data_IF_681836908635
#
_entry.id   IF_681836908635
#
_cell.length_a   1.000
_cell.length_b   1.000
_cell.length_c   1.000
_cell.angle_alpha   90.00
_cell.angle_beta   90.00
_cell.angle_gamma   90.00
#
_symmetry.space_group_name_H-M   'P 1'
#
loop_
_entity.id
_entity.type
_entity.pdbx_description
1 polymer ?
#
# COMPACT_ATOMS: atom_id res chain seq x y z
N UNK A 1 1.45 5.59 -13.17
CA UNK A 1 0.28 5.91 -12.51
C UNK A 1 -0.55 7.54 -11.81
N UNK A 2 0.53 8.20 -11.55
CA UNK A 2 0.21 9.58 -11.62
C UNK A 2 -0.99 9.93 -12.77
N UNK A 3 -0.15 9.81 -14.05
CA UNK A 3 -1.14 10.33 -15.26
C UNK A 3 -2.97 10.27 -14.69
N UNK A 4 -3.54 9.02 -13.64
CA UNK A 4 -5.04 9.00 -13.54
C UNK A 4 -5.09 8.96 -11.95
N UNK A 5 -4.23 9.79 -11.34
CA UNK A 5 -4.59 10.00 -9.65
C UNK A 5 -5.38 10.76 -9.81
N UNK A 6 -5.61 11.95 -10.38
CA UNK A 6 -6.72 13.16 -10.16
C UNK A 6 -8.05 12.18 -10.42
N UNK A 7 -8.17 11.01 -11.00
CA UNK A 7 -9.10 10.88 -12.05
C UNK A 7 -9.43 9.93 -10.77
N UNK A 8 -8.89 9.24 -9.75
CA UNK A 8 -9.63 8.68 -8.59
C UNK A 8 -10.29 9.37 -7.33
N UNK A 9 -10.49 10.97 -7.82
CA UNK A 9 -11.32 11.89 -6.88
C UNK A 9 -12.61 11.47 -7.31
N UNK A 10 -12.77 11.47 -8.34
CA UNK A 10 -14.11 11.36 -8.72
C UNK A 10 -14.53 10.24 -9.12
N UNK A 11 -14.58 9.24 -8.36
CA UNK A 11 -14.79 7.84 -8.52
C UNK A 11 -15.62 7.21 -6.89
N UNK A 12 -16.77 7.02 -7.49
CA UNK A 12 -17.91 6.68 -6.14
C UNK A 12 -17.29 4.84 -6.36
N UNK A 13 -16.72 5.04 -4.86
CA UNK A 13 -16.71 3.79 -4.39
C UNK A 13 -16.88 3.00 -2.84
N UNK A 14 -18.28 4.13 -2.48
CA UNK A 14 -18.68 3.64 -1.33
C UNK A 14 -19.42 2.07 -0.99
N UNK A 15 -18.33 1.48 -0.10
CA UNK A 15 -18.74 0.33 0.69
C UNK A 15 -18.52 -0.26 -0.69
N UNK A 16 -17.60 -0.24 -1.61
CA UNK A 16 -16.74 -1.29 -2.05
C UNK A 16 -15.43 -2.21 -1.24
N UNK A 17 -15.61 -3.41 -1.81
CA UNK A 17 -14.72 -4.07 -1.07
C UNK A 17 -12.91 -3.69 -1.69
N UNK A 18 -12.02 -3.02 -1.03
CA UNK A 18 -10.64 -3.32 -2.07
C UNK A 18 -9.75 -3.78 -1.35
N UNK A 19 -8.96 -4.55 -1.94
CA UNK A 19 -7.83 -5.34 -1.74
C UNK A 19 -6.49 -4.67 -2.57
N UNK A 20 -5.69 -4.26 -2.28
CA UNK A 20 -4.14 -4.03 -2.49
C UNK A 20 -2.94 -4.73 -2.45
N UNK A 21 -2.20 -4.54 -3.55
CA UNK A 21 -1.25 -5.12 -3.36
C UNK A 21 -0.05 -4.45 -3.64
N UNK A 22 1.17 -4.30 -3.92
CA UNK A 22 2.57 -3.34 -4.13
C UNK A 22 3.63 -4.48 -4.49
N UNK A 23 4.62 -4.45 -5.67
CA UNK A 23 5.77 -4.73 -5.88
C UNK A 23 6.85 -3.07 -5.48
N UNK A 24 7.60 -4.05 -4.50
CA UNK A 24 8.76 -2.93 -4.20
C UNK A 24 10.17 -3.72 -3.96
N UNK A 25 11.21 -3.41 -3.91
CA UNK A 25 12.31 -3.74 -3.71
C UNK A 25 13.45 -2.87 -1.92
N UNK A 26 13.20 -3.97 -1.06
CA UNK A 26 12.82 -3.25 0.17
C UNK A 26 14.59 -3.10 0.47
N UNK A 27 15.24 -3.70 -0.43
CA UNK A 27 17.08 -3.63 0.48
C UNK A 27 17.61 -2.64 -1.07
N UNK A 28 17.21 -2.11 -2.02
CA UNK A 28 17.53 -0.81 -3.31
C UNK A 28 16.91 0.38 -2.87
N UNK A 29 15.78 -0.06 -1.90
CA UNK A 29 14.62 1.13 -1.78
C UNK A 29 13.98 1.48 -0.58
N UNK A 30 14.48 0.74 0.43
CA UNK A 30 14.24 0.14 1.93
C UNK A 30 13.51 1.83 2.46
N UNK A 31 13.59 2.74 2.07
CA UNK A 31 13.26 4.74 2.59
C UNK A 31 11.83 4.63 2.05
N UNK A 32 11.51 4.62 0.72
CA UNK A 32 10.08 3.84 0.06
C UNK A 32 9.92 2.97 -0.53
N UNK A 33 9.95 1.58 0.23
CA UNK A 33 9.68 0.82 -0.35
C UNK A 33 7.86 0.36 0.26
N UNK A 34 7.04 0.34 -1.04
CA UNK A 34 5.72 0.58 -1.16
C UNK A 34 4.87 1.73 -1.07
N UNK A 35 5.72 3.19 -1.12
CA UNK A 35 5.46 4.18 -0.70
C UNK A 35 3.91 4.53 -1.90
N UNK A 36 4.20 4.31 -3.07
CA UNK A 36 2.84 4.25 -3.89
C UNK A 36 1.75 3.23 -3.04
N UNK A 37 1.88 2.37 -2.97
CA UNK A 37 0.44 1.52 -2.27
C UNK A 37 0.30 2.32 -0.82
N UNK A 38 0.72 3.08 0.16
CA UNK A 38 0.69 3.28 1.30
C UNK A 38 -0.10 5.08 0.76
N UNK A 39 0.37 5.16 -0.33
CA UNK A 39 -0.14 6.67 -0.73
C UNK A 39 -1.94 6.32 -1.34
N UNK A 40 -1.90 5.26 -2.22
CA UNK A 40 -3.02 4.56 -2.76
C UNK A 40 -4.12 4.77 -1.76
N UNK A 41 -3.69 3.78 -0.67
CA UNK A 41 -4.57 3.23 0.46
C UNK A 41 -5.10 4.42 1.25
N UNK A 42 -4.26 5.55 1.55
CA UNK A 42 -4.91 7.32 1.90
C UNK A 42 -5.74 8.02 1.11
N UNK A 43 -5.72 8.01 -0.30
CA UNK A 43 -6.21 8.73 -1.57
C UNK A 43 -7.61 7.75 -1.51
N UNK A 44 -7.92 6.58 -1.24
CA UNK A 44 -8.81 5.53 -0.95
C UNK A 44 -9.89 5.72 0.31
N UNK A 45 -8.83 5.65 1.24
CA UNK A 45 -9.71 5.77 2.36
C UNK A 45 -10.59 6.54 2.69
N UNK A 46 -10.73 8.20 1.86
CA UNK A 46 -11.57 8.91 2.06
C UNK A 46 -13.29 8.81 1.46
N UNK A 47 -12.81 7.58 0.70
CA UNK A 47 -14.19 7.39 -0.44
C UNK A 47 -15.29 6.24 -0.13
N UNK A 48 -15.13 6.14 1.84
CA UNK A 48 -16.13 5.05 2.01
C UNK A 48 -15.72 3.33 1.73
N UNK A 49 -14.62 3.25 0.79
CA UNK A 49 -14.41 2.10 0.62
C UNK A 49 -13.92 0.89 2.50
N UNK A 50 -14.32 -0.18 1.79
CA UNK A 50 -13.87 -1.08 2.79
C UNK A 50 -12.43 -2.25 2.24
N UNK A 51 -11.57 -1.53 2.92
CA UNK A 51 -10.19 -1.94 3.01
C UNK A 51 -10.12 -3.71 3.34
N UNK A 52 -9.87 -5.18 2.67
CA UNK A 52 -9.41 -6.18 3.44
C UNK A 52 -7.96 -6.44 2.67
N UNK A 53 -7.10 -7.69 3.09
CA UNK A 53 -5.78 -7.74 2.89
C UNK A 53 -4.63 -7.07 3.16
N UNK A 54 -5.02 -6.43 4.70
CA UNK A 54 -3.75 -5.82 5.23
C UNK A 54 -3.10 -7.52 5.68
N UNK A 55 -1.55 -6.79 5.68
CA UNK A 55 -0.65 -7.82 5.28
C UNK A 55 0.43 -7.40 6.46
N UNK A 56 1.32 -9.00 7.31
CA UNK A 56 2.21 -8.58 8.25
C UNK A 56 3.35 -7.91 7.24
N UNK A 57 3.43 -6.83 8.46
CA UNK A 57 5.28 -6.70 8.07
C UNK A 57 6.67 -7.21 8.56
N UNK A 58 6.18 -8.09 9.19
CA UNK A 58 7.18 -9.38 9.46
C UNK A 58 7.91 -10.50 7.99
N UNK A 59 9.13 -9.83 8.91
CA UNK A 59 9.41 -11.10 7.32
C UNK A 59 10.52 -9.99 6.32
N UNK A 60 10.15 -8.59 6.41
CA UNK A 60 10.54 -7.79 5.68
C UNK A 60 11.60 -6.54 6.62
N UNK A 61 12.36 -5.70 5.59
CA UNK A 61 13.44 -4.82 5.69
C UNK A 61 13.45 -4.03 5.53
N UNK A 62 12.97 -2.74 5.87
CA UNK A 62 12.51 -1.30 5.24
C UNK A 62 12.71 -0.05 6.23
N UNK A 63 12.53 0.66 6.10
CA UNK A 63 12.63 2.20 7.06
C UNK A 63 11.18 2.95 6.65
N UNK A 64 10.40 2.93 5.32
CA UNK A 64 9.27 3.92 5.19
C UNK A 64 8.20 3.23 6.12
N UNK A 65 7.81 4.91 6.23
CA UNK A 65 6.32 4.64 7.01
C UNK A 65 5.29 4.79 6.59
N UNK A 66 4.96 4.99 5.20
CA UNK A 66 4.06 5.17 4.22
C UNK A 66 3.11 3.80 3.93
N UNK A 67 3.33 2.84 3.91
CA UNK A 67 2.87 1.44 3.56
C UNK A 67 1.76 1.08 5.35
N UNK A 68 2.96 1.56 6.33
CA UNK A 68 2.71 0.79 7.24
C UNK A 68 1.45 1.14 8.14
N UNK A 69 0.51 0.45 8.97
CA UNK A 69 -0.32 0.83 9.95
C UNK A 69 0.02 -0.35 11.03
N UNK A 70 -1.47 0.10 12.17
CA UNK A 70 -1.22 -0.76 13.39
C UNK A 70 0.26 -0.53 14.33
N UNK A 71 1.03 0.35 14.55
CA UNK A 71 2.00 0.69 14.93
C UNK A 71 3.33 -0.03 14.24
N UNK A 72 3.00 0.14 13.17
CA UNK A 72 4.57 -0.71 12.21
C UNK A 72 4.50 -2.15 12.01
N UNK A 73 2.96 -2.83 12.26
CA UNK A 73 3.00 -4.29 12.50
C UNK A 73 1.80 -4.76 10.76
N UNK A 74 1.46 -3.80 10.18
CA UNK A 74 0.89 -4.37 9.15
C UNK A 74 1.33 -3.21 8.09
N UNK A 75 1.16 -4.00 6.58
CA UNK A 75 1.25 -2.90 5.41
C UNK A 75 -0.73 -2.81 5.17
N UNK A 76 -0.77 -1.75 4.14
CA UNK A 76 -2.08 -1.38 4.20
C UNK A 76 -2.64 -2.69 2.95
N UNK A 77 -1.91 -3.23 2.15
CA UNK A 77 -2.04 -4.66 1.52
C UNK A 77 -0.91 -5.67 1.36
N UNK A 78 -0.88 -6.58 0.85
CA UNK A 78 -0.01 -7.56 -0.07
C UNK A 78 1.30 -6.85 -0.32
N UNK A 79 2.30 -7.12 0.15
CA UNK A 79 3.76 -6.68 -0.01
C UNK A 79 4.24 -7.75 -0.84
N UNK A 80 4.93 -7.61 -2.06
CA UNK A 80 5.83 -8.15 -2.90
C UNK A 80 7.04 -7.53 -3.02
N UNK A 81 8.11 -8.63 -3.29
CA UNK A 81 9.61 -8.25 -3.29
C UNK A 81 10.36 -8.92 -4.31
N UNK A 82 10.31 -9.15 -5.61
CA UNK A 82 10.43 -10.37 -6.46
C UNK A 82 12.27 -10.25 -6.77
N UNK A 83 13.25 -8.87 -5.94
CA UNK A 83 14.39 -8.75 -5.74
C UNK A 83 15.22 -9.84 -5.23
N UNK A 84 14.42 -10.07 -3.99
CA UNK A 84 14.92 -10.02 -2.70
C UNK A 84 14.29 -10.65 -1.77
N UNK A 85 12.59 -11.39 -2.08
CA UNK A 85 11.80 -12.16 -1.31
C UNK A 85 10.91 -12.83 -2.20
N UNK A 86 11.27 -14.30 -1.90
CA UNK A 86 10.64 -15.58 -2.91
C UNK A 86 9.34 -16.11 -2.26
#
# INVERSE_FOLDING_TARGET
>A
WEAVWDQLDDLNLEGKIVALYGLGDQLGYGEWFLDALGMLHDKLSTKGVKFVGYWPTEGYEFTSPKPVIADGQLFVGLALDETNQY
#
